data_IF_028130296587
#
_entry.id   IF_028130296587
#
_cell.length_a   1.000
_cell.length_b   1.000
_cell.length_c   1.000
_cell.angle_alpha   90.00
_cell.angle_beta   90.00
_cell.angle_gamma   90.00
#
_symmetry.space_group_name_H-M   'P 1'
#
loop_
_entity.id
_entity.type
_entity.pdbx_description
1 polymer ?
#
# COMPACT_ATOMS: atom_id res chain seq x y z
N UNK A 1 -11.66 -8.99 -13.59
CA UNK A 1 -10.81 -9.21 -13.01
C UNK A 1 -9.87 -10.73 -12.86
N UNK A 2 -10.74 -10.58 -12.00
CA UNK A 2 -10.00 -12.36 -11.43
C UNK A 2 -9.76 -13.29 -12.58
N UNK A 3 -10.92 -13.21 -12.92
CA UNK A 3 -11.07 -14.06 -14.59
C UNK A 3 -9.74 -14.01 -15.64
N UNK A 4 -9.96 -12.64 -15.99
CA UNK A 4 -8.87 -12.22 -16.71
C UNK A 4 -7.47 -12.09 -16.68
N UNK A 5 -6.81 -12.78 -15.13
CA UNK A 5 -5.81 -12.71 -15.04
C UNK A 5 -5.36 -14.41 -15.06
N UNK A 6 -6.35 -15.27 -14.88
CA UNK A 6 -5.96 -16.66 -15.45
C UNK A 6 -6.53 -17.02 -16.63
N UNK A 7 -6.82 -16.05 -17.48
CA UNK A 7 -7.53 -16.59 -18.67
C UNK A 7 -5.63 -16.51 -19.31
N UNK A 8 -5.88 -17.67 -20.54
CA UNK A 8 -4.37 -17.76 -21.29
C UNK A 8 -4.80 -17.28 -22.90
N UNK A 9 -4.01 -16.61 -23.25
CA UNK A 9 -4.01 -16.01 -24.86
C UNK A 9 -4.95 -16.87 -25.99
N UNK A 10 -5.18 -18.10 -25.32
CA UNK A 10 -6.07 -18.95 -26.57
C UNK A 10 -7.99 -18.85 -25.94
N UNK A 11 -7.96 -18.11 -24.72
CA UNK A 11 -9.13 -18.04 -24.03
C UNK A 11 -9.64 -18.80 -23.20
N UNK A 12 -8.70 -19.85 -22.72
CA UNK A 12 -8.83 -21.21 -22.05
C UNK A 12 -8.51 -20.61 -20.60
N UNK A 13 -9.75 -20.53 -19.84
CA UNK A 13 -9.60 -20.23 -17.59
C UNK A 13 -8.38 -21.83 -17.31
N UNK A 14 -7.13 -20.72 -16.73
CA UNK A 14 -6.65 -21.97 -16.35
C UNK A 14 -6.59 -22.23 -14.49
N UNK A 15 -7.51 -21.33 -13.99
CA UNK A 15 -7.89 -21.19 -12.91
C UNK A 15 -8.80 -20.51 -12.46
N UNK A 16 -9.68 -20.74 -10.93
CA UNK A 16 -10.61 -19.88 -10.32
C UNK A 16 -9.60 -19.10 -9.04
N UNK A 17 -10.26 -17.81 -8.75
CA UNK A 17 -9.76 -17.59 -7.63
C UNK A 17 -11.22 -17.22 -6.64
N UNK A 18 -11.32 -17.65 -5.74
CA UNK A 18 -11.93 -17.35 -4.26
C UNK A 18 -11.50 -16.27 -3.44
N UNK A 19 -10.79 -15.57 -3.82
CA UNK A 19 -10.34 -14.71 -2.97
C UNK A 19 -9.94 -13.30 -3.82
N UNK A 20 -10.85 -11.97 -3.58
CA UNK A 20 -10.30 -10.42 -4.22
C UNK A 20 -9.76 -9.80 -2.92
N UNK A 21 -8.67 -9.27 -3.00
CA UNK A 21 -7.67 -8.72 -2.51
C UNK A 21 -7.75 -7.26 -2.60
N UNK A 22 -8.95 -6.42 -2.71
CA UNK A 22 -8.73 -4.52 -3.24
C UNK A 22 -8.11 -4.35 -1.93
N UNK A 23 -7.05 -3.19 -2.39
CA UNK A 23 -6.20 -2.44 -1.49
C UNK A 23 -6.63 -1.32 -0.73
N UNK A 24 -6.27 -0.73 0.15
CA UNK A 24 -6.62 0.62 0.83
C UNK A 24 -5.39 1.26 1.64
N UNK A 25 -5.55 2.38 2.02
CA UNK A 25 -4.61 3.11 2.40
C UNK A 25 -4.83 2.68 4.24
N UNK A 26 -3.87 2.51 4.56
CA UNK A 26 -4.01 2.06 6.03
C UNK A 26 -3.71 3.11 7.44
N UNK A 27 -4.03 3.42 8.33
CA UNK A 27 -3.73 5.07 8.75
C UNK A 27 -3.74 4.99 10.26
N UNK A 28 -3.22 5.78 10.77
CA UNK A 28 -3.23 5.83 12.19
C UNK A 28 -4.05 6.35 12.96
N UNK A 29 -4.92 6.56 13.31
CA UNK A 29 -6.17 7.40 13.74
C UNK A 29 -5.62 8.46 14.70
N UNK A 30 -4.98 7.97 15.94
CA UNK A 30 -4.02 8.95 16.38
C UNK A 30 -2.97 9.58 16.06
N UNK A 31 -2.70 9.66 15.34
CA UNK A 31 -1.88 10.83 14.32
C UNK A 31 -2.87 11.77 13.27
N UNK A 32 -3.55 10.67 13.17
CA UNK A 32 -4.46 11.92 12.10
C UNK A 32 -5.35 12.79 12.76
N UNK A 33 -5.74 12.44 13.78
CA UNK A 33 -6.45 13.32 14.74
C UNK A 33 -5.22 14.59 15.74
N UNK A 34 -3.97 13.87 15.53
CA UNK A 34 -3.47 15.34 16.35
C UNK A 34 -3.19 16.10 15.23
N UNK A 35 -2.68 15.40 13.79
CA UNK A 35 -2.03 16.34 12.75
C UNK A 35 -3.25 16.94 12.25
N UNK A 36 -4.14 16.33 11.61
CA UNK A 36 -5.26 17.03 10.45
C UNK A 36 -6.83 17.70 11.76
N UNK A 37 -6.68 17.38 13.03
CA UNK A 37 -7.87 17.43 13.99
C UNK A 37 -8.91 16.01 13.53
N UNK A 38 -9.29 15.49 12.79
CA UNK A 38 -9.61 14.76 12.53
C UNK A 38 -9.34 13.05 12.26
N UNK A 39 -9.84 11.89 12.82
CA UNK A 39 -9.35 10.15 12.75
C UNK A 39 -10.66 10.10 11.44
N UNK A 40 -11.63 10.88 10.65
CA UNK A 40 -12.94 10.32 10.47
C UNK A 40 -12.05 9.95 8.61
N UNK A 41 -12.49 8.90 8.11
CA UNK A 41 -11.68 8.28 7.12
C UNK A 41 -11.86 9.10 5.81
N UNK A 42 -13.30 9.76 5.79
CA UNK A 42 -13.92 10.74 4.82
C UNK A 42 -12.97 11.79 4.73
N UNK A 43 -12.39 12.64 5.98
CA UNK A 43 -11.72 13.69 5.90
C UNK A 43 -10.10 13.47 5.83
N UNK A 44 -9.88 12.26 6.07
CA UNK A 44 -8.30 11.66 5.41
C UNK A 44 -8.05 11.48 4.43
N UNK A 45 -9.40 11.02 3.64
CA UNK A 45 -9.49 10.46 1.90
C UNK A 45 -8.89 11.89 1.24
N UNK A 46 -9.70 12.99 1.73
CA UNK A 46 -9.24 14.42 0.97
C UNK A 46 -7.68 14.91 1.06
N UNK A 47 -7.06 14.39 2.48
CA UNK A 47 -5.34 14.83 2.21
C UNK A 47 -4.73 13.72 1.15
N UNK A 48 -5.45 12.48 0.61
CA UNK A 48 -4.55 11.84 0.40
C UNK A 48 -5.09 11.14 -1.07
N UNK A 49 -6.10 12.24 -1.44
CA UNK A 49 -7.10 11.93 -2.55
C UNK A 49 -6.35 11.35 -3.97
N UNK A 50 -4.95 11.97 -4.18
CA UNK A 50 -4.09 12.04 -5.11
C UNK A 50 -2.80 11.82 -4.69
N UNK A 51 -2.02 11.73 -5.78
CA UNK A 51 -0.08 11.54 -5.13
C UNK A 51 0.38 13.13 -4.98
N UNK A 52 -0.40 14.33 -5.09
CA UNK A 52 -0.11 15.45 -4.86
C UNK A 52 -0.67 15.86 -3.59
N UNK A 53 -1.51 15.72 -3.44
CA UNK A 53 -2.21 15.70 -2.00
C UNK A 53 -1.38 14.76 -1.37
N UNK A 54 -1.09 13.17 -1.32
CA UNK A 54 -0.44 12.54 -0.34
C UNK A 54 0.83 13.09 -0.31
N UNK A 55 1.55 13.14 -1.35
CA UNK A 55 2.77 14.63 -0.63
C UNK A 55 3.20 15.70 -0.05
N UNK A 56 1.83 16.13 -0.36
CA UNK A 56 1.29 17.88 0.51
C UNK A 56 1.19 16.99 2.22
N UNK A 57 0.41 16.23 2.01
CA UNK A 57 0.19 15.71 3.48
C UNK A 57 1.66 14.88 4.28
N UNK A 58 2.25 14.17 3.29
CA UNK A 58 3.65 13.66 4.08
C UNK A 58 4.79 14.87 4.55
N UNK A 59 4.55 16.10 4.04
CA UNK A 59 5.23 17.07 4.52
C UNK A 59 4.18 17.51 6.04
N UNK A 60 3.63 17.82 6.00
CA UNK A 60 2.65 18.18 6.95
C UNK A 60 2.96 17.11 8.39
N UNK A 61 2.68 16.44 8.12
CA UNK A 61 3.48 14.62 9.02
C UNK A 61 4.83 15.44 9.68
N UNK A 62 5.72 15.26 8.43
CA UNK A 62 7.20 15.24 8.59
C UNK A 62 7.33 16.38 9.44
N UNK A 63 6.78 17.72 9.58
CA UNK A 63 6.60 18.98 10.09
C UNK A 63 6.41 18.37 11.94
N UNK A 64 5.55 17.42 11.93
CA UNK A 64 4.99 17.18 13.41
C UNK A 64 5.75 16.55 13.94
N UNK A 65 7.00 15.51 13.02
CA UNK A 65 7.85 14.43 13.02
C UNK A 65 7.24 13.05 12.93
N UNK A 66 6.41 13.30 12.24
CA UNK A 66 5.91 11.72 11.98
C UNK A 66 6.04 11.70 10.77
N UNK A 67 5.97 9.81 9.96
CA UNK A 67 6.99 9.42 8.58
C UNK A 67 5.19 9.40 8.11
N UNK A 68 4.89 9.30 6.76
CA UNK A 68 3.91 9.38 6.09
C UNK A 68 3.92 7.44 5.73
N UNK A 69 5.23 6.98 5.75
CA UNK A 69 5.25 5.19 5.43
C UNK A 69 6.48 5.12 6.35
N UNK A 70 6.40 3.92 5.87
CA UNK A 70 8.01 2.95 6.65
C UNK A 70 8.41 2.81 5.50
N UNK A 71 7.99 2.41 3.95
CA UNK A 71 9.34 2.63 2.99
C UNK A 71 8.03 2.71 2.36
N UNK A 72 9.54 3.50 1.10
CA UNK A 72 8.45 3.34 -0.67
C UNK A 72 7.96 2.82 -0.90
N UNK A 73 8.42 1.57 -0.91
CA UNK A 73 8.07 0.20 -1.12
C UNK A 73 6.66 -0.09 -0.55
N UNK A 74 5.60 0.44 0.25
CA UNK A 74 4.45 0.54 1.13
C UNK A 74 3.57 1.16 -0.17
N UNK A 75 3.73 2.02 -0.99
CA UNK A 75 3.32 2.40 -2.34
C UNK A 75 3.53 1.68 -3.54
N UNK A 76 4.63 1.02 -3.35
CA UNK A 76 4.67 0.53 -4.95
C UNK A 76 3.67 -0.44 -5.95
N UNK A 77 2.78 -1.45 -4.80
CA UNK A 77 2.03 -1.67 -5.41
C UNK A 77 1.00 -1.31 -5.91
N UNK A 78 0.89 -0.09 -5.37
CA UNK A 78 -0.25 1.10 -6.32
C UNK A 78 -0.27 0.90 -7.81
N UNK A 79 1.35 1.59 -7.82
CA UNK A 79 1.63 2.20 -9.13
C UNK A 79 1.90 0.74 -9.83
N UNK A 80 2.50 -0.59 -9.69
CA UNK A 80 2.54 -1.71 -10.36
C UNK A 80 1.52 -2.28 -10.56
N UNK A 81 0.12 -2.28 -10.11
CA UNK A 81 -1.17 -2.67 -10.40
C UNK A 81 -2.29 -1.15 -11.94
N UNK A 82 -1.02 -0.38 -11.68
CA UNK A 82 -1.40 0.40 -12.86
C UNK A 82 -1.15 0.92 -14.22
N UNK A 83 0.11 -0.23 -14.25
CA UNK A 83 1.33 -0.24 -15.54
C UNK A 83 0.09 -0.36 -16.92
N UNK A 84 0.41 0.37 -17.49
CA UNK A 84 -0.02 0.03 -18.79
C UNK A 84 0.41 -0.38 -20.07
N UNK A 85 1.98 -0.77 -19.65
CA UNK A 85 2.64 -1.74 -20.76
C UNK A 85 3.30 -2.32 -20.16
N UNK A 86 3.56 -3.71 -21.35
CA UNK A 86 4.72 -5.09 -20.57
C UNK A 86 5.70 -4.66 -19.87
N UNK A 87 6.62 -5.03 -19.22
CA UNK A 87 8.43 -4.77 -19.06
C UNK A 87 9.38 -4.79 -20.60
N UNK A 88 8.36 -5.94 -21.32
CA UNK A 88 9.40 -6.30 -22.65
C UNK A 88 8.16 -5.78 -23.60
N UNK A 89 8.48 -4.82 -24.68
CA UNK A 89 8.02 -4.66 -26.01
C UNK A 89 8.79 -4.53 -26.85
N UNK A 90 8.61 -5.85 -28.00
CA UNK A 90 9.10 -5.94 -29.19
C UNK A 90 11.16 -6.15 -28.76
N UNK A 91 11.26 -6.78 -27.93
CA UNK A 91 12.20 -7.25 -27.35
C UNK A 91 13.34 -6.29 -26.38
N UNK A 92 12.74 -5.18 -26.26
CA UNK A 92 13.32 -4.03 -25.66
C UNK A 92 12.88 -3.77 -24.10
N UNK A 93 13.30 -3.72 -23.13
CA UNK A 93 13.15 -3.53 -21.89
C UNK A 93 12.77 -1.98 -21.99
N UNK A 94 11.16 -1.78 -21.78
CA UNK A 94 10.19 -0.80 -21.19
C UNK A 94 9.65 -0.65 -19.88
N UNK A 95 10.10 0.26 -19.44
CA UNK A 95 9.90 1.02 -18.31
C UNK A 95 8.60 1.71 -18.21
N UNK A 96 7.51 1.29 -17.89
CA UNK A 96 6.09 2.06 -17.67
C UNK A 96 6.29 3.42 -16.75
N UNK A 97 5.45 4.16 -17.27
CA UNK A 97 5.47 5.45 -16.82
C UNK A 97 4.96 6.08 -15.19
N UNK A 98 4.17 4.84 -14.91
CA UNK A 98 3.57 4.39 -13.71
C UNK A 98 5.02 3.94 -12.74
N UNK A 99 5.06 3.29 -13.10
CA UNK A 99 7.25 3.35 -12.00
C UNK A 99 7.90 4.16 -12.77
N UNK A 100 8.16 4.70 -13.21
CA UNK A 100 9.14 6.21 -13.50
C UNK A 100 8.41 6.86 -12.37
N UNK A 101 7.16 7.22 -12.22
CA UNK A 101 6.32 8.44 -10.93
C UNK A 101 6.73 7.43 -9.82
N UNK A 102 6.67 5.89 -9.52
CA UNK A 102 6.76 5.99 -8.50
C UNK A 102 8.51 6.06 -7.83
N UNK A 103 9.35 5.79 -8.85
CA UNK A 103 10.58 6.10 -8.50
C UNK A 103 10.98 7.43 -8.24
N UNK A 104 10.56 8.53 -8.99
CA UNK A 104 10.49 9.85 -8.89
C UNK A 104 10.05 10.42 -7.46
N UNK A 105 9.01 10.06 -7.14
CA UNK A 105 8.10 10.04 -5.62
C UNK A 105 8.91 9.32 -4.99
N UNK A 106 9.40 8.08 -4.82
CA UNK A 106 10.14 7.76 -3.69
C UNK A 106 11.43 8.42 -3.36
N UNK A 107 12.14 8.74 -4.47
CA UNK A 107 13.33 9.94 -4.55
C UNK A 107 12.88 11.08 -3.93
N UNK A 108 11.99 11.81 -4.11
CA UNK A 108 11.56 13.09 -3.15
C UNK A 108 11.29 12.95 -2.02
N UNK A 109 10.86 12.01 -1.51
CA UNK A 109 10.19 11.83 -0.21
C UNK A 109 11.22 10.86 0.80
N UNK A 110 11.96 10.78 -0.18
CA UNK A 110 13.58 10.09 0.75
C UNK A 110 14.68 11.01 1.23
N UNK A 111 14.89 11.49 0.36
CA UNK A 111 15.59 12.80 0.23
C UNK A 111 15.03 14.15 1.34
N UNK A 112 13.66 14.15 1.17
CA UNK A 112 12.55 15.47 2.30
C UNK A 112 12.74 14.62 3.57
N UNK A 113 13.08 13.53 3.54
CA UNK A 113 12.65 12.70 4.77
C UNK A 113 11.52 12.56 5.39
N UNK A 114 10.33 12.40 4.44
CA UNK A 114 8.68 12.29 4.97
C UNK A 114 8.58 10.82 5.02
N UNK A 115 9.44 9.66 4.50
CA UNK A 115 8.92 8.60 5.00
C UNK A 115 10.50 7.86 4.94
N UNK A 116 10.73 6.77 6.08
CA UNK A 116 11.58 5.68 6.39
C UNK A 116 11.83 4.96 5.08
N UNK A 117 13.26 4.57 5.18
CA UNK A 117 13.84 3.64 3.98
C UNK A 117 14.19 2.23 4.49
N UNK A 118 13.39 1.50 5.25
CA UNK A 118 13.15 0.31 6.39
C UNK A 118 12.42 -1.17 4.96
N UNK A 119 13.55 -2.20 5.04
CA UNK A 119 13.10 -3.21 3.74
C UNK A 119 12.02 -3.86 4.18
N UNK A 120 11.26 -3.93 3.45
CA UNK A 120 9.78 -4.65 3.42
C UNK A 120 9.96 -6.10 4.02
N UNK A 121 8.84 -6.00 5.12
CA UNK A 121 9.05 -7.19 6.09
C UNK A 121 10.12 -7.30 6.99
N UNK A 122 11.14 -6.29 6.75
CA UNK A 122 11.53 -6.67 8.07
C UNK A 122 11.40 -6.20 9.60
N UNK A 123 11.94 -6.79 10.24
CA UNK A 123 11.49 -6.77 11.92
C UNK A 123 11.39 -5.19 12.20
N UNK A 124 12.79 -4.06 11.62
CA UNK A 124 12.47 -2.81 11.41
C UNK A 124 11.62 -1.81 10.78
N UNK A 125 10.59 -2.60 10.06
CA UNK A 125 9.74 -1.81 9.12
C UNK A 125 8.15 -2.36 9.89
N UNK A 126 8.04 -3.56 10.60
CA UNK A 126 7.29 -4.23 11.32
C UNK A 126 7.04 -3.45 12.92
N UNK A 127 7.82 -2.56 13.54
CA UNK A 127 8.17 -1.56 14.69
C UNK A 127 6.87 -0.38 14.21
N UNK A 128 6.66 -0.48 12.52
CA UNK A 128 5.77 1.14 12.50
C UNK A 128 4.37 0.10 13.24
N UNK A 129 4.39 -0.94 13.62
CA UNK A 129 2.64 -1.27 13.37
C UNK A 129 2.34 -1.21 15.69
N UNK A 130 3.70 -0.72 16.12
CA UNK A 130 3.58 -0.48 17.39
C UNK A 130 2.58 1.25 17.70
N UNK A 131 3.10 1.99 18.84
CA UNK A 131 1.76 3.24 19.21
C UNK A 131 3.30 3.94 19.63
N UNK A 132 4.83 3.22 19.58
CA UNK A 132 5.63 3.87 19.96
C UNK A 132 6.14 4.28 18.46
N UNK A 133 6.39 3.85 17.86
CA UNK A 133 6.50 4.32 16.15
C UNK A 133 5.58 5.38 15.70
N UNK A 134 6.57 6.02 15.04
CA UNK A 134 5.90 7.59 14.40
C UNK A 134 5.52 7.43 12.81
N UNK A 135 5.38 5.90 12.08
CA UNK A 135 5.10 5.92 11.08
C UNK A 135 3.05 6.09 10.58
N UNK A 136 2.88 6.66 10.03
CA UNK A 136 1.49 7.32 9.80
C UNK A 136 1.03 5.99 8.95
N UNK A 137 0.98 5.56 7.78
CA UNK A 137 0.21 4.86 7.37
C UNK A 137 0.73 3.49 6.67
N UNK A 138 0.21 2.34 5.91
CA UNK A 138 0.67 1.55 5.09
C UNK A 138 -0.07 1.44 3.96
N UNK A 139 0.31 0.40 3.11
CA UNK A 139 -0.99 0.21 2.00
C UNK A 139 -1.09 -1.46 1.77
N UNK A 140 -2.66 -1.64 2.02
CA UNK A 140 -2.52 -3.19 2.29
C UNK A 140 -4.31 -3.70 1.87
N UNK A 141 -4.48 -4.66 1.48
CA UNK A 141 -5.91 -5.14 1.50
C UNK A 141 -5.98 -6.14 3.17
N UNK A 142 -7.58 -6.17 3.31
CA UNK A 142 -7.91 -6.53 4.63
C UNK A 142 -7.30 -7.81 5.43
N UNK A 143 -6.61 -8.30 4.57
CA UNK A 143 -5.65 -9.99 5.04
C UNK A 143 -4.11 -9.20 5.70
N UNK A 144 -4.17 -7.67 5.12
CA UNK A 144 -2.75 -7.37 5.69
C UNK A 144 -2.59 -6.66 7.72
N UNK A 145 -4.30 -6.16 7.30
CA UNK A 145 -4.12 -6.10 8.94
C UNK A 145 -4.11 -7.26 10.13
N UNK A 146 -5.07 -8.09 9.48
CA UNK A 146 -4.97 -9.23 10.67
C UNK A 146 -3.88 -10.24 11.08
N UNK A 147 -3.23 -10.64 9.22
CA UNK A 147 -2.44 -10.90 9.66
C UNK A 147 -0.51 -10.37 9.69
N UNK A 148 -0.32 -9.23 9.08
CA UNK A 148 0.85 -8.59 8.88
C UNK A 148 0.92 -7.55 10.44
N UNK A 149 -0.36 -6.98 10.70
CA UNK A 149 0.11 -5.85 11.20
C UNK A 149 0.22 -5.90 13.04
N UNK A 150 0.10 -7.14 13.08
CA UNK A 150 0.21 -7.47 14.87
C UNK A 150 -0.86 -7.15 15.63
N UNK A 151 -1.99 -7.37 15.34
CA UNK A 151 -3.70 -6.67 15.93
C UNK A 151 -3.78 -6.99 17.16
N UNK A 152 -3.44 -8.19 17.96
CA UNK A 152 -3.55 -9.18 19.03
C UNK A 152 -2.09 -9.00 20.21
N UNK A 153 -1.00 -8.39 19.86
CA UNK A 153 0.18 -8.50 20.08
C UNK A 153 -0.89 -6.86 21.13
N UNK A 154 0.16 -7.18 22.48
CA UNK A 154 0.21 -5.62 23.37
C UNK A 154 1.08 -4.42 22.94
N UNK A 155 0.58 -3.13 22.91
CA UNK A 155 1.40 -2.10 22.53
C UNK A 155 1.10 -1.74 20.94
N UNK A 156 0.48 -2.98 20.33
CA UNK A 156 0.37 -3.12 18.92
C UNK A 156 -0.81 -1.38 18.77
N UNK A 157 -0.80 -1.44 17.54
CA UNK A 157 -1.62 -0.05 16.93
C UNK A 157 -3.14 -0.72 16.90
N UNK A 158 -3.01 -1.93 16.59
CA UNK A 158 -4.27 -2.37 15.65
C UNK A 158 -5.33 -3.12 17.48
N UNK A 159 -4.37 -3.48 18.23
CA UNK A 159 -4.92 -4.04 19.40
C UNK A 159 -6.34 -2.97 19.98
N UNK A 160 -6.34 -1.69 19.91
CA UNK A 160 -7.17 -0.85 20.32
C UNK A 160 -7.88 -0.43 19.77
N UNK A 161 -8.03 -0.99 18.36
CA UNK A 161 -8.71 -0.46 16.63
C UNK A 161 -7.69 1.34 16.47
N UNK A 162 -6.58 1.24 16.52
CA UNK A 162 -6.47 2.81 15.93
C UNK A 162 -5.99 2.64 15.01
N UNK A 163 -6.33 1.72 14.34
CA UNK A 163 -6.22 1.82 12.56
C UNK A 163 -7.40 2.17 12.20
N UNK A 164 -7.30 2.92 10.96
CA UNK A 164 -8.56 3.21 10.20
C UNK A 164 -8.27 3.11 8.68
N UNK A 165 -9.23 2.63 7.83
CA UNK A 165 -8.94 2.80 6.05
C UNK A 165 -9.43 3.75 5.76
N UNK A 166 -8.81 4.05 4.51
CA UNK A 166 -9.38 4.93 3.51
C UNK A 166 -8.77 4.30 1.92
N UNK A 167 -9.52 4.76 0.62
CA UNK A 167 -9.11 4.71 -0.44
C UNK A 167 -7.84 4.58 -0.63
N UNK A 168 -7.34 6.07 0.01
CA UNK A 168 -6.09 6.56 -0.90
C UNK A 168 -5.45 7.10 -1.88
N UNK A 169 -4.75 7.85 -2.40
CA UNK A 169 -4.35 8.02 -3.80
C UNK A 169 -4.83 7.65 -5.16
N UNK A 170 -5.19 6.34 -5.19
CA UNK A 170 -5.20 5.21 -6.25
C UNK A 170 -5.80 3.90 -5.58
N UNK A 171 -6.64 3.55 -6.40
CA UNK A 171 -6.83 2.15 -6.36
C UNK A 171 -6.07 0.79 -6.47
N UNK A 172 -5.77 -0.31 -5.91
CA UNK A 172 -4.89 -1.49 -6.33
C UNK A 172 -5.63 -2.84 -5.83
N UNK A 173 -4.97 -3.67 -6.13
CA UNK A 173 -4.86 -4.73 -5.89
C UNK A 173 -3.82 -5.65 -5.51
N UNK A 174 -4.01 -6.77 -4.08
CA UNK A 174 -2.61 -6.95 -3.67
C UNK A 174 -3.06 -8.80 -2.99
N UNK A 175 -2.45 -9.86 -3.60
CA UNK A 175 -2.46 -11.04 -3.48
C UNK A 175 -3.87 -11.54 -4.12
N UNK A 176 -4.45 -12.26 -3.26
CA UNK A 176 -5.20 -13.22 -4.12
C UNK A 176 -4.61 -14.81 -3.72
N UNK A 177 -5.77 -15.59 -3.73
CA UNK A 177 -6.02 -17.35 -3.70
C UNK A 177 -6.25 -18.16 -4.95
N UNK A 178 -5.54 -18.41 -5.70
CA UNK A 178 -5.91 -18.89 -7.14
C UNK A 178 -5.63 -20.80 -7.11
N UNK A 179 -7.24 -21.80 -7.16
CA UNK A 179 -6.97 -22.86 -7.36
C UNK A 179 -7.07 -23.53 -9.18
N UNK A 180 -5.56 -23.72 -9.21
CA UNK A 180 -5.71 -24.55 -10.72
C UNK A 180 -6.03 -25.73 -10.17
N UNK A 181 -5.96 -26.90 -11.50
CA UNK A 181 -5.99 -28.19 -11.97
C UNK A 181 -4.77 -28.30 -12.17
N UNK A 182 -3.74 -29.71 -11.50
CA UNK A 182 -2.51 -30.12 -12.18
C UNK A 182 -3.01 -31.32 -13.68
N UNK A 183 -1.86 -31.14 -14.25
CA UNK A 183 -2.47 -32.11 -16.00
C UNK A 183 -2.43 -33.15 -14.92
N UNK A 184 -3.67 -34.06 -15.96
CA UNK A 184 -3.94 -35.51 -15.31
C UNK A 184 -4.95 -35.55 -14.03
N UNK A 185 -5.52 -33.78 -13.09
CA UNK A 185 -6.13 -34.78 -12.65
C UNK A 185 -7.69 -34.48 -13.22
#
# INVERSE_FOLDING_TARGET
>A
YTKDVMTDSDGNLKGLSWQGCPGAMIYRRDIAKEVFGSDDPAEVQKKVADWDTFKATAEELKEKGYQMTSTVNDAYRVFSNNVTSPWVVDGKITVDDNIKNWVDMSKEMVDAGETATYELWSDDWSKGFFKDSNVFSYFGPAWFIDFSMSADQDGSVGKDGGWAATEGPQGFYWGGTWITAATGT
#
